data_IF_926633438921
#
_entry.id   IF_926633438921
#
_cell.length_a   1.000
_cell.length_b   1.000
_cell.length_c   1.000
_cell.angle_alpha   90.00
_cell.angle_beta   90.00
_cell.angle_gamma   90.00
#
_symmetry.space_group_name_H-M   'P 1'
#
loop_
_entity.id
_entity.type
_entity.pdbx_description
1 polymer ?
#
# COMPACT_ATOMS: atom_id res chain seq x y z
N UNK A 1 57.85 -56.62 26.59
CA UNK A 1 58.31 -55.33 26.06
C UNK A 1 58.27 -55.27 24.46
N UNK A 2 56.68 -55.12 23.85
CA UNK A 2 56.67 -54.57 22.70
C UNK A 2 55.32 -53.40 22.06
N UNK A 3 55.14 -52.33 22.61
CA UNK A 3 54.27 -51.33 22.93
C UNK A 3 54.34 -50.43 21.73
N UNK A 4 56.24 -49.87 21.56
CA UNK A 4 56.87 -48.84 20.47
C UNK A 4 56.66 -48.85 19.48
N UNK A 5 55.40 -50.07 19.05
CA UNK A 5 55.35 -49.98 17.14
C UNK A 5 54.02 -49.46 16.72
N UNK A 6 52.96 -49.22 17.92
CA UNK A 6 50.95 -48.93 17.33
C UNK A 6 50.82 -47.60 17.40
N UNK A 7 51.89 -46.82 18.47
CA UNK A 7 52.32 -45.11 18.61
C UNK A 7 52.13 -44.47 17.11
N UNK A 8 53.10 -44.97 15.78
CA UNK A 8 53.23 -44.06 15.02
C UNK A 8 51.48 -44.94 14.10
N UNK A 9 51.34 -45.85 13.99
CA UNK A 9 49.79 -46.14 13.15
C UNK A 9 48.84 -45.61 13.99
N UNK A 10 48.37 -45.55 15.41
CA UNK A 10 47.21 -44.72 15.81
C UNK A 10 47.32 -42.73 15.47
N UNK A 11 48.56 -42.41 15.64
CA UNK A 11 48.90 -41.29 15.05
C UNK A 11 48.94 -40.93 13.64
N UNK A 12 48.52 -41.59 12.87
CA UNK A 12 48.02 -41.56 11.20
C UNK A 12 46.16 -41.85 11.59
N UNK A 13 46.35 -42.55 11.66
CA UNK A 13 44.71 -43.27 12.14
C UNK A 13 43.94 -41.64 12.74
N UNK A 14 44.60 -41.03 13.90
CA UNK A 14 43.95 -39.86 14.29
C UNK A 14 44.13 -38.59 13.43
N UNK A 15 45.26 -38.81 12.71
CA UNK A 15 45.16 -37.40 11.59
C UNK A 15 44.10 -37.69 10.43
N UNK A 16 44.25 -38.73 9.81
CA UNK A 16 42.98 -38.95 8.72
C UNK A 16 41.49 -38.73 9.68
N UNK A 17 41.68 -39.25 10.82
CA UNK A 17 40.09 -38.82 11.36
C UNK A 17 39.37 -37.57 11.48
N UNK A 18 40.79 -36.69 12.10
CA UNK A 18 40.77 -35.21 11.55
C UNK A 18 40.53 -34.95 10.76
N UNK A 19 40.92 -35.07 9.32
CA UNK A 19 40.96 -34.58 7.89
C UNK A 19 39.74 -35.25 7.99
N UNK A 20 38.91 -36.57 8.05
CA UNK A 20 37.89 -36.87 7.86
C UNK A 20 36.87 -35.59 8.25
N UNK A 21 37.07 -35.38 9.55
CA UNK A 21 36.18 -34.62 10.50
C UNK A 21 36.02 -32.86 10.07
N UNK A 22 37.52 -32.56 9.57
CA UNK A 22 37.55 -31.39 9.07
C UNK A 22 36.72 -30.93 7.42
N UNK A 23 36.70 -32.20 6.89
CA UNK A 23 35.99 -32.17 5.41
C UNK A 23 34.40 -32.11 5.71
N UNK A 24 33.80 -32.37 7.10
CA UNK A 24 32.60 -32.41 7.50
C UNK A 24 32.23 -30.67 7.91
N UNK A 25 33.06 -30.08 8.03
CA UNK A 25 32.46 -28.49 8.11
C UNK A 25 32.81 -27.88 7.08
N UNK A 26 32.56 -28.40 5.89
CA UNK A 26 32.37 -27.43 4.73
C UNK A 26 30.61 -27.20 5.07
N UNK A 27 29.80 -27.66 6.25
CA UNK A 27 28.48 -27.09 6.29
C UNK A 27 28.69 -25.33 6.26
N UNK A 28 29.83 -24.74 5.91
CA UNK A 28 29.36 -23.06 6.00
C UNK A 28 29.50 -22.62 4.65
N UNK A 29 29.38 -23.74 3.58
CA UNK A 29 29.34 -23.55 1.78
C UNK A 29 27.76 -23.75 1.37
N UNK A 30 26.60 -22.50 1.93
CA UNK A 30 25.76 -22.01 2.03
C UNK A 30 25.39 -20.92 2.44
N UNK A 31 26.37 -19.34 2.96
CA UNK A 31 25.53 -18.52 3.59
C UNK A 31 24.46 -18.18 2.09
N UNK A 32 23.01 -19.01 2.02
CA UNK A 32 22.19 -18.21 1.17
C UNK A 32 22.26 -17.48 1.22
N UNK A 33 22.54 -15.92 0.38
CA UNK A 33 22.23 -14.52 0.59
C UNK A 33 21.12 -14.38 0.64
N UNK A 34 21.01 -13.83 2.18
CA UNK A 34 18.65 -13.36 1.86
C UNK A 34 18.73 -12.65 0.44
N UNK A 35 17.40 -13.26 0.39
CA UNK A 35 16.60 -12.23 -0.85
C UNK A 35 16.53 -10.74 0.11
N UNK A 36 16.26 -9.97 -1.06
CA UNK A 36 15.70 -8.33 -0.65
C UNK A 36 14.58 -7.83 -1.57
N UNK A 37 14.00 -7.73 -1.13
CA UNK A 37 12.55 -6.98 -1.86
C UNK A 37 12.14 -5.28 -1.04
N UNK A 38 11.90 -4.50 -2.05
CA UNK A 38 11.26 -3.35 -2.10
C UNK A 38 9.65 -3.33 -1.90
N UNK A 39 9.19 -3.59 -0.88
CA UNK A 39 7.62 -4.25 -0.51
C UNK A 39 6.82 -2.78 -1.14
N UNK A 40 7.54 -1.36 -0.74
CA UNK A 40 6.71 0.09 -1.27
C UNK A 40 6.57 -0.07 -3.20
N UNK A 41 8.03 -0.52 -3.73
CA UNK A 41 7.65 -0.98 -4.61
C UNK A 41 6.69 -1.96 -5.84
N UNK A 42 6.72 -3.11 -4.63
CA UNK A 42 6.00 -4.02 -4.91
C UNK A 42 4.51 -3.96 -5.54
N UNK A 43 4.02 -2.99 -3.98
CA UNK A 43 2.63 -2.26 -3.68
C UNK A 43 2.15 -1.74 -4.26
N UNK A 44 2.95 -1.08 -4.84
CA UNK A 44 3.03 0.70 -5.66
C UNK A 44 2.47 -0.47 -7.35
N UNK A 45 3.38 -0.81 -7.57
CA UNK A 45 3.23 -1.59 -8.55
C UNK A 45 1.98 -2.58 -9.06
N UNK A 46 1.69 -3.13 -8.10
CA UNK A 46 0.39 -3.91 -7.72
C UNK A 46 -0.94 -3.61 -8.71
N UNK A 47 -1.61 -4.23 -9.24
CA UNK A 47 -2.30 -4.11 -10.75
C UNK A 47 -4.10 -3.47 -9.89
N UNK A 48 -4.00 -3.71 -8.91
CA UNK A 48 -5.49 -3.21 -7.95
C UNK A 48 -4.85 -1.26 -7.76
N UNK A 49 -3.84 -1.38 -7.34
CA UNK A 49 -3.48 0.26 -7.40
C UNK A 49 -3.68 1.27 -8.59
N UNK A 50 -4.13 0.69 -9.69
CA UNK A 50 -4.20 1.77 -10.59
C UNK A 50 -5.62 2.28 -10.76
N UNK A 51 -6.15 1.79 -9.69
CA UNK A 51 -7.80 1.98 -9.00
C UNK A 51 -7.47 2.64 -7.45
N UNK A 52 -6.23 3.44 -7.28
CA UNK A 52 -6.19 4.38 -6.17
C UNK A 52 -5.91 5.83 -6.65
N UNK A 53 -6.55 6.54 -6.23
CA UNK A 53 -6.96 7.71 -6.15
C UNK A 53 -6.14 8.36 -5.32
N UNK A 54 -4.26 8.59 -5.27
CA UNK A 54 -3.99 9.25 -4.51
C UNK A 54 -3.85 10.89 -3.91
N UNK A 55 -4.53 11.77 -4.86
CA UNK A 55 -5.36 12.92 -4.55
C UNK A 55 -6.53 12.85 -3.51
N UNK A 56 -7.38 11.99 -3.25
CA UNK A 56 -8.08 11.69 -2.62
C UNK A 56 -7.85 10.52 -1.18
N UNK A 57 -6.99 9.89 -1.34
CA UNK A 57 -6.45 8.45 -0.68
C UNK A 57 -7.96 7.54 -0.72
N UNK A 58 -7.98 7.16 -1.63
CA UNK A 58 -9.25 6.31 -1.87
C UNK A 58 -9.46 5.25 -3.07
N UNK A 59 -9.68 4.29 -3.16
CA UNK A 59 -9.82 3.42 -4.25
C UNK A 59 -11.10 3.79 -5.41
N UNK A 60 -11.03 3.70 -6.70
CA UNK A 60 -12.31 3.99 -7.31
C UNK A 60 -13.54 2.63 -7.00
N UNK A 61 -14.58 2.71 -7.16
CA UNK A 61 -15.51 1.63 -6.65
C UNK A 61 -16.30 1.25 -8.11
N UNK A 62 -14.62 0.70 -8.91
CA UNK A 62 -15.28 0.23 -10.15
C UNK A 62 -14.54 -1.44 -10.26
N UNK A 63 -14.83 -2.45 -11.01
CA UNK A 63 -14.27 -3.38 -11.03
C UNK A 63 -12.66 -3.49 -11.97
N UNK A 64 -12.07 -3.68 -11.48
CA UNK A 64 -10.32 -4.03 -12.79
C UNK A 64 -10.47 -4.57 -13.44
N UNK A 65 -9.63 -4.23 -14.47
CA UNK A 65 -9.69 -5.24 -15.96
C UNK A 65 -10.91 -4.62 -16.80
N UNK A 66 -11.46 -3.68 -16.42
CA UNK A 66 -12.19 -2.67 -17.65
C UNK A 66 -11.19 -2.41 -18.46
N UNK A 67 -10.91 -2.01 -19.96
CA UNK A 67 -10.99 -0.59 -20.47
C UNK A 67 -10.47 0.58 -20.62
N UNK A 68 -9.94 1.53 -20.82
CA UNK A 68 -9.84 2.89 -20.58
C UNK A 68 -11.25 3.54 -20.57
N UNK A 69 -12.26 3.15 -21.73
CA UNK A 69 -13.35 3.87 -22.55
C UNK A 69 -14.40 3.33 -21.06
N UNK A 70 -14.50 2.47 -20.85
CA UNK A 70 -15.75 1.64 -19.95
C UNK A 70 -15.01 2.34 -18.71
N UNK A 71 -13.56 2.30 -18.44
CA UNK A 71 -13.41 2.85 -16.81
C UNK A 71 -13.66 4.59 -17.15
N UNK A 72 -13.47 5.16 -17.82
CA UNK A 72 -13.94 6.63 -18.04
C UNK A 72 -15.68 6.48 -18.03
N UNK A 73 -16.09 5.97 -18.81
CA UNK A 73 -17.83 5.94 -18.45
C UNK A 73 -18.01 5.58 -17.55
N UNK A 74 -17.78 4.08 -16.62
CA UNK A 74 -18.29 4.09 -15.10
C UNK A 74 -17.76 5.29 -13.96
N UNK A 75 -16.88 5.58 -13.82
CA UNK A 75 -16.60 6.95 -13.29
C UNK A 75 -17.50 7.95 -13.43
N UNK A 76 -17.35 8.29 -14.48
CA UNK A 76 -18.72 9.10 -14.92
C UNK A 76 -19.89 9.16 -14.38
N UNK A 77 -20.66 8.16 -14.46
CA UNK A 77 -21.40 7.66 -14.00
C UNK A 77 -21.64 7.42 -12.68
N UNK A 78 -20.41 7.04 -11.58
CA UNK A 78 -20.54 7.22 -10.24
C UNK A 78 -20.15 8.54 -9.83
N UNK A 79 -19.56 9.41 -10.22
CA UNK A 79 -19.52 10.93 -9.92
C UNK A 79 -20.62 11.74 -10.27
N UNK A 80 -22.12 11.38 -10.41
CA UNK A 80 -23.07 11.08 -10.41
C UNK A 80 -24.10 11.22 -9.54
N UNK A 81 -24.29 10.77 -8.57
CA UNK A 81 -24.99 10.27 -7.41
C UNK A 81 -26.30 10.66 -8.00
N UNK A 82 -27.25 9.88 -7.93
CA UNK A 82 -28.84 9.41 -8.29
C UNK A 82 -29.23 11.00 -7.16
N UNK A 83 -30.28 12.30 -7.81
CA UNK A 83 -30.60 13.25 -6.89
C UNK A 83 -31.20 12.69 -5.61
N UNK A 84 -32.19 10.93 -6.16
CA UNK A 84 -32.77 10.80 -4.75
C UNK A 84 -31.49 10.27 -3.68
N UNK A 85 -30.84 9.91 -3.85
CA UNK A 85 -29.46 9.40 -2.73
C UNK A 85 -28.62 10.36 -2.35
N UNK A 86 -28.57 11.44 -3.04
CA UNK A 86 -27.97 13.10 -2.86
C UNK A 86 -28.65 13.58 -1.38
N UNK A 87 -30.29 13.89 -1.88
CA UNK A 87 -31.35 14.35 -1.19
C UNK A 87 -31.37 13.84 0.26
N UNK A 88 -31.41 12.11 0.29
CA UNK A 88 -31.19 11.66 1.18
C UNK A 88 -30.01 11.54 1.95
N UNK A 89 -28.76 11.79 1.64
CA UNK A 89 -27.73 11.82 2.19
C UNK A 89 -27.52 13.17 3.02
N UNK A 90 -28.08 14.47 2.21
CA UNK A 90 -27.96 15.77 2.76
C UNK A 90 -29.20 15.75 3.79
N UNK A 91 -30.13 14.99 3.71
CA UNK A 91 -31.24 14.98 4.85
C UNK A 91 -30.82 14.78 6.41
N UNK A 92 -29.68 13.07 6.53
CA UNK A 92 -29.25 12.51 6.94
C UNK A 92 -28.47 13.67 8.03
N UNK A 93 -27.58 14.22 6.72
CA UNK A 93 -26.38 14.64 7.27
C UNK A 93 -27.23 16.11 8.65
N UNK A 94 -28.32 16.70 7.96
CA UNK A 94 -29.10 17.56 8.49
C UNK A 94 -29.70 17.19 10.14
N UNK A 95 -29.78 16.10 10.02
CA UNK A 95 -30.56 15.64 11.60
C UNK A 95 -29.34 15.00 12.33
N UNK A 96 -28.33 14.53 11.52
CA UNK A 96 -27.00 14.40 12.22
C UNK A 96 -26.08 15.29 12.92
N UNK A 97 -26.41 16.50 12.34
CA UNK A 97 -25.74 17.60 13.07
C UNK A 97 -26.80 18.40 14.04
N UNK A 98 -28.05 18.24 13.59
CA UNK A 98 -29.43 18.83 14.36
C UNK A 98 -28.77 17.66 15.80
N UNK A 99 -28.60 16.44 15.62
CA UNK A 99 -28.48 15.46 17.23
C UNK A 99 -27.34 16.00 18.04
N UNK A 100 -26.36 16.31 17.06
CA UNK A 100 -24.71 16.15 16.79
C UNK A 100 -24.88 17.40 18.29
N UNK A 101 -25.34 18.55 17.79
CA UNK A 101 -25.47 20.10 18.42
C UNK A 101 -26.03 19.69 20.12
N UNK A 102 -27.04 19.10 19.87
CA UNK A 102 -28.43 18.73 20.87
C UNK A 102 -27.66 18.23 22.18
N UNK A 103 -26.66 16.65 21.36
CA UNK A 103 -25.49 15.85 22.45
C UNK A 103 -24.42 16.89 23.18
N UNK A 104 -23.80 17.80 22.03
CA UNK A 104 -22.80 18.72 22.74
C UNK A 104 -23.27 19.67 23.74
N UNK A 105 -24.33 20.10 23.87
CA UNK A 105 -25.27 21.13 24.50
C UNK A 105 -25.46 20.23 25.91
N UNK A 106 -26.02 19.08 25.74
CA UNK A 106 -25.89 18.07 27.07
C UNK A 106 -24.93 18.05 27.56
N UNK A 107 -23.80 17.37 26.70
CA UNK A 107 -22.30 17.26 27.42
C UNK A 107 -22.22 18.16 27.83
N UNK A 108 -21.79 19.78 27.60
CA UNK A 108 -21.31 20.64 27.99
C UNK A 108 -22.25 21.15 29.73
N UNK A 109 -23.19 20.98 29.89
CA UNK A 109 -24.52 20.76 30.66
C UNK A 109 -23.78 19.68 31.87
N UNK A 110 -23.53 18.89 31.41
CA UNK A 110 -23.46 17.31 32.30
C UNK A 110 -21.75 17.86 32.81
N UNK A 111 -21.12 18.45 31.77
CA UNK A 111 -19.45 18.42 32.88
C UNK A 111 -19.36 19.64 33.56
N UNK A 112 -20.27 20.31 33.68
CA UNK A 112 -20.09 21.32 34.45
C UNK A 112 -21.02 20.90 35.81
N UNK A 113 -22.20 20.21 35.59
CA UNK A 113 -22.82 19.74 36.64
C UNK A 113 -21.69 18.51 37.57
N UNK A 114 -21.29 17.87 36.63
CA UNK A 114 -19.34 16.72 37.70
C UNK A 114 -19.08 18.04 38.10
N UNK A 115 -18.45 19.01 37.96
CA UNK A 115 -17.69 19.95 38.09
C UNK A 115 -18.42 20.91 39.95
N UNK A 116 -19.30 20.83 39.58
CA UNK A 116 -20.29 21.37 40.95
C UNK A 116 -21.09 20.68 41.85
N UNK A 117 -20.66 18.93 41.56
CA UNK A 117 -20.74 17.76 42.45
C UNK A 117 -19.91 17.71 43.58
N UNK A 118 -20.30 18.07 44.98
CA UNK A 118 -19.04 17.00 46.18
C UNK A 118 -19.73 15.97 46.68
N UNK A 119 -20.54 15.16 46.01
CA UNK A 119 -20.94 14.21 46.39
C UNK A 119 -20.14 12.71 45.97
N UNK A 120 -19.09 12.39 45.98
CA UNK A 120 -18.46 11.50 44.99
C UNK A 120 -19.00 9.76 44.33
N UNK A 121 -20.23 9.35 45.25
CA UNK A 121 -21.18 8.74 44.37
C UNK A 121 -21.54 9.48 43.61
N UNK A 122 -22.63 10.81 43.83
CA UNK A 122 -23.08 11.07 42.52
C UNK A 122 -22.14 11.39 41.49
N UNK A 123 -20.83 12.09 41.58
CA UNK A 123 -19.93 12.32 40.21
C UNK A 123 -19.48 11.49 39.58
N UNK A 124 -19.64 10.12 40.37
CA UNK A 124 -19.24 8.80 39.60
C UNK A 124 -20.73 8.41 38.63
N UNK A 125 -21.57 8.41 38.68
CA UNK A 125 -23.03 8.24 38.01
C UNK A 125 -22.80 9.08 37.16
N UNK A 126 -22.98 10.53 37.06
CA UNK A 126 -22.55 11.80 36.23
C UNK A 126 -21.38 11.64 35.48
N UNK A 127 -20.43 10.76 35.74
CA UNK A 127 -19.33 10.69 34.78
C UNK A 127 -19.42 9.40 33.58
N UNK A 128 -20.21 8.61 34.46
CA UNK A 128 -20.93 7.41 33.42
C UNK A 128 -21.78 7.39 32.35
N UNK A 129 -22.71 8.45 32.99
CA UNK A 129 -23.32 9.13 31.66
C UNK A 129 -22.75 10.16 30.85
N UNK A 130 -21.45 10.71 31.16
CA UNK A 130 -20.57 11.71 30.54
C UNK A 130 -19.77 10.84 29.13
N UNK A 131 -19.46 9.82 29.53
CA UNK A 131 -18.74 8.25 29.03
C UNK A 131 -19.85 7.83 28.03
N UNK A 132 -21.17 7.54 28.56
CA UNK A 132 -22.32 6.99 27.49
C UNK A 132 -22.42 8.50 26.12
N UNK A 133 -22.45 9.04 26.46
CA UNK A 133 -22.70 10.14 26.12
C UNK A 133 -21.96 10.90 24.73
N UNK A 134 -20.74 10.83 25.56
CA UNK A 134 -19.39 10.95 24.66
C UNK A 134 -19.59 9.95 23.43
N UNK A 135 -19.54 8.37 23.83
CA UNK A 135 -19.77 7.14 23.22
C UNK A 135 -20.67 7.59 21.95
N UNK A 136 -21.97 8.12 22.01
CA UNK A 136 -23.07 8.33 21.13
C UNK A 136 -22.44 9.65 20.28
N UNK A 137 -21.98 10.81 20.73
CA UNK A 137 -21.18 11.62 19.85
C UNK A 137 -20.53 11.06 18.96
N UNK A 138 -19.44 10.45 19.64
CA UNK A 138 -18.44 9.96 18.47
C UNK A 138 -19.10 8.60 17.33
N UNK A 139 -19.90 8.13 17.64
CA UNK A 139 -20.80 6.89 16.71
C UNK A 139 -21.27 8.01 15.53
N UNK A 140 -22.10 9.63 15.96
CA UNK A 140 -23.10 10.19 15.64
C UNK A 140 -21.25 11.11 14.37
N UNK A 141 -20.60 11.18 15.05
CA UNK A 141 -19.48 12.24 14.06
C UNK A 141 -18.66 10.78 13.24
N UNK A 142 -18.42 9.81 13.59
CA UNK A 142 -18.11 8.91 12.35
C UNK A 142 -19.16 8.64 11.30
N UNK A 143 -20.67 8.68 11.69
CA UNK A 143 -21.48 8.99 10.61
C UNK A 143 -21.84 10.10 9.88
N UNK A 144 -21.40 11.21 10.48
CA UNK A 144 -21.48 12.63 9.71
C UNK A 144 -20.28 12.44 8.54
N UNK A 145 -19.34 12.15 9.22
CA UNK A 145 -17.87 11.92 8.29
C UNK A 145 -18.29 11.10 7.20
N UNK A 146 -19.08 9.73 7.10
CA UNK A 146 -19.28 8.78 6.16
C UNK A 146 -20.09 9.37 5.58
N UNK A 147 -21.26 9.55 5.53
CA UNK A 147 -22.18 10.68 4.84
C UNK A 147 -22.04 11.87 3.97
N UNK A 148 -20.70 12.87 5.09
CA UNK A 148 -20.05 13.86 3.95
C UNK A 148 -19.02 13.34 2.87
N UNK A 149 -18.00 11.88 3.20
CA UNK A 149 -17.45 11.33 2.51
C UNK A 149 -18.29 11.07 1.11
N UNK A 150 -19.33 10.26 1.45
CA UNK A 150 -19.91 10.04 0.23
C UNK A 150 -20.06 10.86 -0.71
N UNK A 151 -20.77 11.82 0.17
CA UNK A 151 -21.50 13.40 -0.73
C UNK A 151 -20.33 14.17 -1.49
N UNK A 152 -19.17 13.87 -1.29
CA UNK A 152 -18.03 14.59 -1.67
C UNK A 152 -17.17 14.00 -2.65
N UNK A 153 -17.27 12.59 -2.61
CA UNK A 153 -16.53 11.21 -3.53
C UNK A 153 -17.41 10.54 -3.75
N UNK A 154 -18.36 10.32 -4.40
CA UNK A 154 -19.15 9.36 -4.77
C UNK A 154 -18.77 8.42 -5.29
N UNK A 155 -18.23 8.29 -6.42
CA UNK A 155 -16.76 7.59 -6.87
C UNK A 155 -15.81 6.65 -6.41
N UNK A 156 -15.68 6.99 -4.97
CA UNK A 156 -14.36 6.08 -4.61
C UNK A 156 -15.05 5.34 -3.72
N UNK A 157 -15.18 3.84 -2.92
CA UNK A 157 -14.81 3.08 -2.28
C UNK A 157 -14.92 3.76 -0.64
N UNK A 158 -15.64 3.42 0.12
CA UNK A 158 -15.43 3.76 1.15
C UNK A 158 -14.48 3.71 2.07
N UNK A 159 -14.16 4.67 3.14
CA UNK A 159 -12.89 4.16 3.90
C UNK A 159 -12.49 2.70 4.39
N UNK A 160 -13.64 1.80 4.96
CA UNK A 160 -13.32 0.93 5.51
C UNK A 160 -13.21 -0.38 4.38
N UNK A 161 -13.55 0.06 3.33
CA UNK A 161 -13.49 -0.69 2.17
C UNK A 161 -12.33 -0.16 1.44
N UNK A 162 -11.63 0.85 1.15
CA UNK A 162 -10.38 0.84 0.76
C UNK A 162 -9.23 0.26 1.49
N UNK A 163 -9.27 0.33 2.85
CA UNK A 163 -8.34 -0.03 4.02
C UNK A 163 -8.26 -1.69 3.81
N UNK A 164 -9.84 -2.54 3.71
CA UNK A 164 -9.71 -3.59 3.45
C UNK A 164 -8.60 -4.03 1.83
N UNK A 165 -8.84 -3.31 0.79
CA UNK A 165 -8.20 -3.44 -0.43
C UNK A 165 -6.81 -3.25 -0.53
N UNK A 166 -6.57 -2.39 0.39
CA UNK A 166 -5.13 -2.39 0.64
C UNK A 166 -4.43 -3.18 1.72
N UNK A 167 -5.54 -4.00 2.72
CA UNK A 167 -4.71 -5.01 3.32
C UNK A 167 -4.59 -6.22 2.51
N UNK A 168 -5.65 -6.47 1.34
CA UNK A 168 -5.76 -7.06 0.37
C UNK A 168 -4.37 -7.24 -0.74
N UNK A 169 -4.07 -5.65 -1.12
CA UNK A 169 -2.70 -5.90 -1.82
C UNK A 169 -1.38 -6.53 -1.10
N UNK A 170 -1.78 -5.85 0.04
CA UNK A 170 0.00 -6.14 1.05
C UNK A 170 -0.10 -8.06 1.57
N UNK A 171 -1.01 -8.64 1.37
CA UNK A 171 -1.05 -9.80 1.76
C UNK A 171 -0.91 -10.72 -0.08
N UNK A 172 -1.29 -10.04 -0.92
CA UNK A 172 -1.00 -10.64 -2.06
C UNK A 172 0.42 -10.55 -2.58
N UNK A 173 1.09 -9.18 -2.45
CA UNK A 173 2.36 -9.11 -2.52
C UNK A 173 3.62 -10.15 -1.70
N UNK A 174 3.44 -10.24 -0.56
CA UNK A 174 3.64 -11.12 0.81
C UNK A 174 3.45 -12.64 0.20
N UNK A 175 2.56 -12.70 -0.46
CA UNK A 175 2.23 -14.19 -0.55
C UNK A 175 2.93 -14.94 -2.25
N UNK A 176 3.35 -13.60 -3.11
CA UNK A 176 3.96 -13.18 -4.12
C UNK A 176 5.43 -13.58 -3.73
N UNK A 177 5.67 -12.57 -2.48
CA UNK A 177 7.37 -12.44 -2.26
C UNK A 177 7.75 -13.91 -1.49
N UNK A 178 6.89 -14.68 -0.54
CA UNK A 178 6.73 -16.18 -0.46
C UNK A 178 7.26 -17.13 -1.52
N UNK A 179 6.55 -17.04 -2.37
CA UNK A 179 6.38 -17.78 -3.49
C UNK A 179 7.96 -17.59 -4.13
N UNK A 180 8.03 -16.36 -4.98
CA UNK A 180 9.58 -16.16 -5.08
C UNK A 180 11.02 -16.52 -4.92
N UNK A 181 10.69 -16.69 -3.09
CA UNK A 181 11.69 -17.25 -2.18
C UNK A 181 11.74 -18.36 -1.96
N UNK A 182 10.75 -19.29 -2.05
CA UNK A 182 10.38 -20.66 -2.15
C UNK A 182 11.12 -21.04 -3.30
N UNK A 183 10.72 -20.47 -4.41
CA UNK A 183 11.17 -20.96 -6.14
C UNK A 183 12.66 -20.69 -6.20
N UNK A 184 13.19 -20.00 -5.76
CA UNK A 184 14.86 -19.14 -4.86
C UNK A 184 15.42 -19.99 -4.41
N UNK A 185 14.95 -20.59 -3.42
CA UNK A 185 15.41 -21.68 -2.21
C UNK A 185 15.99 -20.64 -1.54
N UNK A 186 15.35 -19.45 -0.72
CA UNK A 186 15.54 -18.63 0.02
C UNK A 186 15.31 -18.61 1.24
N UNK A 187 15.98 -18.90 2.37
CA UNK A 187 15.21 -18.90 3.92
C UNK A 187 15.21 -17.84 4.16
N UNK A 188 15.22 -16.61 3.58
CA UNK A 188 15.65 -15.69 4.55
C UNK A 188 15.00 -14.65 3.56
N UNK A 189 14.03 -13.40 3.21
CA UNK A 189 13.81 -12.15 2.74
C UNK A 189 13.63 -11.20 3.09
N UNK A 190 14.49 -10.16 3.19
CA UNK A 190 14.32 -8.79 4.00
C UNK A 190 13.87 -7.66 3.11
N UNK A 191 13.17 -6.55 3.88
CA UNK A 191 12.22 -5.56 3.06
C UNK A 191 13.80 -4.84 3.21
N UNK A 192 13.87 -3.75 2.09
CA UNK A 192 14.69 -2.74 1.68
C UNK A 192 13.91 -1.19 1.24
N UNK A 193 12.70 -1.27 1.46
CA UNK A 193 12.18 -0.17 1.67
C UNK A 193 12.30 0.99 2.88
N UNK A 194 12.46 1.88 2.40
CA UNK A 194 13.32 2.73 3.76
C UNK A 194 12.39 2.94 4.28
N UNK A 195 11.84 2.93 6.04
CA UNK A 195 10.65 2.99 6.64
C UNK A 195 10.15 4.09 7.12
N UNK A 196 8.50 4.25 7.36
CA UNK A 196 7.85 5.03 7.70
C UNK A 196 7.98 5.44 9.22
N UNK A 197 7.85 6.64 9.66
CA UNK A 197 7.50 6.78 11.20
C UNK A 197 6.29 7.81 11.16
N UNK A 198 5.38 7.48 11.50
CA UNK A 198 3.90 7.60 10.13
C UNK A 198 3.26 8.01 11.14
N UNK A 199 3.94 10.18 11.50
CA UNK A 199 3.38 11.32 12.15
C UNK A 199 4.02 12.91 11.75
N UNK A 200 4.45 12.80 10.37
CA UNK A 200 4.55 13.95 9.56
C UNK A 200 3.80 14.51 9.03
N UNK A 201 3.10 15.05 9.09
CA UNK A 201 1.85 15.97 8.15
C UNK A 201 1.45 15.33 6.76
N UNK A 202 0.53 14.71 7.13
CA UNK A 202 -0.36 14.32 5.26
C UNK A 202 -0.62 15.16 4.63
N UNK A 203 -1.04 16.58 5.46
CA UNK A 203 -0.98 17.76 4.38
C UNK A 203 -0.45 18.45 3.57
N UNK A 204 1.25 18.27 4.27
CA UNK A 204 2.38 18.74 3.46
C UNK A 204 2.84 18.06 2.37
N UNK A 205 2.33 16.61 2.42
CA UNK A 205 2.78 15.80 1.47
C UNK A 205 1.89 15.99 0.34
N UNK A 206 0.81 15.48 0.70
CA UNK A 206 -0.31 16.36 -0.42
C UNK A 206 -0.25 17.62 -0.92
N UNK A 207 0.41 18.86 -0.58
CA UNK A 207 0.64 19.53 -0.79
C UNK A 207 1.35 19.19 -2.38
N UNK A 208 2.81 18.72 -1.87
CA UNK A 208 3.81 18.35 -2.78
C UNK A 208 3.38 17.52 -3.99
N UNK A 209 2.20 16.93 -3.50
CA UNK A 209 1.68 15.85 -4.37
C UNK A 209 0.52 16.36 -5.22
N UNK A 210 -0.59 17.44 -5.03
CA UNK A 210 -1.58 18.20 -5.65
C UNK A 210 -0.97 19.40 -6.56
N UNK A 211 0.24 20.03 -6.57
CA UNK A 211 1.20 21.06 -7.30
C UNK A 211 1.57 19.94 -8.33
N UNK A 212 1.83 18.63 -8.73
CA UNK A 212 2.22 17.81 -9.32
C UNK A 212 1.69 16.76 -9.68
N UNK A 213 0.13 16.82 -9.76
CA UNK A 213 -1.01 15.92 -9.78
C UNK A 213 -0.09 14.85 -11.06
N UNK A 214 -0.15 13.75 -11.30
CA UNK A 214 -1.13 12.65 -11.82
C UNK A 214 -2.39 13.27 -12.36
N UNK A 215 -2.23 14.06 -13.28
CA UNK A 215 -4.05 14.40 -14.46
C UNK A 215 -4.37 13.00 -14.30
N UNK A 216 -5.56 12.92 -14.12
CA UNK A 216 -6.45 11.66 -13.79
C UNK A 216 -6.31 10.74 -15.06
N UNK A 217 -6.10 11.70 -16.07
CA UNK A 217 -5.03 10.73 -17.64
C UNK A 217 -4.09 9.90 -16.96
N UNK A 218 -3.03 10.12 -16.25
CA UNK A 218 -2.12 9.84 -15.87
C UNK A 218 -2.44 8.37 -15.09
N UNK A 219 -3.20 8.41 -14.34
CA UNK A 219 -4.04 7.07 -13.33
C UNK A 219 -4.60 6.54 -14.63
N UNK A 220 -5.97 7.02 -15.16
CA UNK A 220 -6.51 6.47 -16.32
C UNK A 220 -5.50 5.22 -17.48
N UNK A 221 -4.36 5.87 -17.76
CA UNK A 221 -3.49 5.29 -18.89
C UNK A 221 -2.54 4.49 -18.58
N UNK A 222 -2.21 4.32 -16.71
CA UNK A 222 -1.37 3.09 -16.36
C UNK A 222 -2.52 2.24 -16.08
N UNK A 223 -4.33 2.79 -15.98
CA UNK A 223 -5.27 1.77 -15.82
C UNK A 223 -4.92 0.87 -16.98
N UNK A 224 -5.33 1.54 -17.89
CA UNK A 224 -4.98 1.35 -19.91
C UNK A 224 -3.88 0.16 -20.22
N UNK A 225 -2.73 0.82 -19.15
CA UNK A 225 -1.25 0.05 -19.68
C UNK A 225 -1.48 -1.48 -18.66
N UNK A 226 -1.99 -1.45 -17.68
CA UNK A 226 -2.21 -3.04 -17.28
C UNK A 226 -3.61 -3.75 -17.27
N UNK A 227 -4.38 -3.10 -17.98
CA UNK A 227 -5.68 -3.62 -18.35
C UNK A 227 -5.93 -3.86 -20.09
N UNK A 228 -4.56 -4.34 -20.53
CA UNK A 228 -4.49 -4.73 -21.96
C UNK A 228 -5.47 -4.03 -22.66
N UNK A 229 -5.65 -3.17 -22.39
CA UNK A 229 -6.43 -2.19 -23.68
C UNK A 229 -5.26 -1.82 -24.49
N UNK A 230 -5.79 -1.96 -25.74
CA UNK A 230 -4.76 -1.07 -27.30
C UNK A 230 -6.19 0.35 -26.83
N UNK A 231 -4.78 1.20 -26.74
CA UNK A 231 -4.93 2.79 -26.20
C UNK A 231 -5.74 2.96 -28.00
N UNK A 232 -6.72 3.42 -27.97
CA UNK A 232 -8.01 3.63 -29.05
C UNK A 232 -6.92 5.25 -29.74
N UNK A 233 -7.02 5.21 -31.48
CA UNK A 233 -7.02 6.54 -31.58
C UNK A 233 -7.94 7.86 -31.34
N UNK A 234 -9.01 8.00 -30.80
CA UNK A 234 -9.77 8.63 -30.13
C UNK A 234 -8.75 8.86 -28.74
N UNK A 235 -8.58 8.22 -28.15
CA UNK A 235 -7.65 8.18 -26.68
C UNK A 235 -6.80 8.78 -26.88
N UNK A 236 -5.68 8.51 -27.72
CA UNK A 236 -4.65 9.09 -27.86
C UNK A 236 -5.04 10.68 -28.89
N UNK A 237 -5.81 10.87 -29.19
CA UNK A 237 -6.39 12.20 -29.75
C UNK A 237 -7.09 13.26 -28.22
N UNK A 238 -7.81 12.80 -27.85
CA UNK A 238 -8.31 13.53 -26.32
C UNK A 238 -6.93 13.51 -25.42
N UNK A 239 -5.73 12.91 -25.31
CA UNK A 239 -4.65 12.93 -24.67
C UNK A 239 -3.98 14.20 -25.70
N UNK A 240 -3.99 14.34 -26.72
CA UNK A 240 -3.01 14.92 -27.45
C UNK A 240 -3.57 16.39 -27.57
N UNK A 241 -5.13 16.47 -27.88
CA UNK A 241 -5.95 17.99 -27.12
C UNK A 241 -5.47 18.55 -25.89
N UNK A 242 -6.11 17.47 -24.83
CA UNK A 242 -5.21 17.66 -23.60
C UNK A 242 -3.94 18.24 -22.94
N UNK A 243 -2.85 17.80 -23.64
CA UNK A 243 -1.75 17.52 -23.66
C UNK A 243 -1.39 19.03 -24.87
N UNK A 244 -1.54 19.82 -25.45
CA UNK A 244 -1.79 21.00 -26.57
C UNK A 244 -1.30 22.23 -25.44
N UNK A 245 0.13 22.50 -25.34
CA UNK A 245 0.77 23.35 -24.84
C UNK A 245 1.63 22.72 -23.80
N UNK A 246 1.68 21.72 -23.36
CA UNK A 246 2.79 20.79 -22.12
C UNK A 246 3.97 20.03 -22.91
N UNK A 247 4.72 19.99 -22.10
CA UNK A 247 6.53 19.29 -22.75
C UNK A 247 5.93 18.00 -22.60
N UNK A 248 6.36 17.31 -24.05
CA UNK A 248 6.31 15.94 -24.44
C UNK A 248 6.77 14.73 -23.50
N UNK A 249 5.52 13.82 -22.89
CA UNK A 249 6.09 12.94 -21.95
C UNK A 249 6.63 11.72 -22.66
N UNK A 250 7.73 11.80 -23.08
CA UNK A 250 7.66 10.45 -23.02
C UNK A 250 8.19 9.80 -21.34
N UNK A 251 7.82 8.64 -21.56
CA UNK A 251 7.90 7.57 -20.07
C UNK A 251 6.46 7.89 -19.08
N UNK A 252 5.21 7.39 -19.55
CA UNK A 252 3.91 7.78 -18.27
C UNK A 252 4.74 6.69 -17.26
N UNK A 253 4.60 5.22 -17.53
CA UNK A 253 5.09 4.26 -16.45
C UNK A 253 6.20 4.77 -15.61
N UNK A 254 7.41 5.04 -16.46
CA UNK A 254 8.59 5.59 -15.84
C UNK A 254 8.03 7.05 -14.88
N UNK A 255 7.26 7.84 -15.21
CA UNK A 255 7.08 8.85 -14.50
C UNK A 255 6.33 8.71 -12.94
N UNK A 256 5.39 7.28 -13.03
CA UNK A 256 4.65 6.62 -12.29
C UNK A 256 5.18 6.08 -11.06
N UNK A 257 6.10 5.35 -11.85
CA UNK A 257 7.34 4.48 -11.17
C UNK A 257 8.12 5.58 -10.38
N UNK A 258 8.93 6.94 -10.90
CA UNK A 258 9.44 8.32 -10.09
C UNK A 258 8.41 8.37 -8.84
N UNK A 259 7.53 8.63 -9.26
CA UNK A 259 6.43 9.42 -8.23
C UNK A 259 6.03 8.31 -6.60
N UNK A 260 6.24 6.80 -7.03
CA UNK A 260 5.89 6.02 -5.83
C UNK A 260 7.23 6.21 -5.09
N UNK A 261 8.23 6.23 -6.14
CA UNK A 261 9.41 6.76 -5.00
C UNK A 261 9.80 8.09 -4.25
N UNK A 262 8.90 8.99 -4.62
CA UNK A 262 8.69 10.22 -3.64
C UNK A 262 8.39 9.57 -2.23
N UNK A 263 9.16 10.16 -1.43
CA UNK A 263 9.11 10.07 0.27
C UNK A 263 7.59 10.23 0.62
N UNK A 264 6.77 11.56 0.27
CA UNK A 264 5.66 11.75 0.30
C UNK A 264 4.41 10.74 -0.07
N UNK A 265 4.76 9.74 -0.95
CA UNK A 265 3.48 8.74 -1.43
C UNK A 265 3.88 7.30 -0.56
N UNK A 266 5.39 7.18 -0.14
CA UNK A 266 6.19 6.55 0.79
C UNK A 266 5.13 6.35 2.11
N UNK A 267 5.11 7.83 2.46
CA UNK A 267 4.28 8.38 3.91
C UNK A 267 2.93 7.06 4.10
N UNK A 268 2.18 7.38 2.79
CA UNK A 268 0.75 7.30 2.45
C UNK A 268 0.44 5.56 2.78
N UNK A 269 1.31 5.29 2.19
CA UNK A 269 1.17 3.37 2.26
C UNK A 269 1.32 2.89 3.50
N UNK A 270 0.49 1.87 4.31
CA UNK A 270 0.78 2.00 5.35
C UNK A 270 1.72 0.29 5.76
N UNK A 271 2.86 0.79 4.91
CA UNK A 271 4.12 -0.39 4.88
C UNK A 271 5.05 -0.73 5.74
N UNK A 272 4.43 -1.79 7.25
CA UNK A 272 5.40 -1.54 8.23
C UNK A 272 6.73 -2.34 7.71
N UNK A 273 7.72 -1.71 7.82
CA UNK A 273 9.21 -2.56 7.14
C UNK A 273 9.97 -2.83 8.06
N UNK A 274 10.20 -3.63 9.13
CA UNK A 274 10.89 -4.42 9.70
C UNK A 274 11.46 -5.24 10.07
N UNK A 275 12.57 -6.05 9.76
CA UNK A 275 14.03 -5.53 9.76
C UNK A 275 13.98 -4.63 8.14
N UNK A 276 14.97 -3.84 8.09
CA UNK A 276 15.16 -3.09 6.45
C UNK A 276 16.61 -3.77 6.28
N UNK A 277 17.06 -3.72 4.84
CA UNK A 277 18.31 -4.28 4.80
C UNK A 277 19.01 -2.71 3.63
N UNK A 278 19.63 -2.00 4.10
CA UNK A 278 20.90 -0.84 3.98
C UNK A 278 21.57 -1.27 2.75
N UNK A 279 22.07 -2.67 2.56
CA UNK A 279 23.13 -3.08 1.25
C UNK A 279 23.01 -4.63 1.53
N UNK A 280 23.10 -5.30 0.28
CA UNK A 280 23.35 -6.54 0.24
C UNK A 280 22.13 -7.19 0.03
N UNK A 281 22.04 -8.72 -0.46
CA UNK A 281 21.38 -9.57 -0.40
C UNK A 281 20.88 -9.63 -2.17
N UNK A 282 20.21 -10.47 -2.80
CA UNK A 282 19.64 -11.00 -3.89
C UNK A 282 18.28 -10.35 -4.02
N UNK A 283 18.30 -9.37 -5.20
CA UNK A 283 17.17 -8.82 -5.36
C UNK A 283 15.93 -9.39 -5.83
N UNK A 284 15.07 -9.26 -5.23
CA UNK A 284 13.50 -10.31 -5.73
C UNK A 284 12.42 -10.09 -6.48
N UNK A 285 12.64 -7.91 -6.52
CA UNK A 285 11.50 -6.96 -6.64
C UNK A 285 10.64 -7.50 -7.51
N UNK A 286 11.54 -7.33 -8.89
CA UNK A 286 11.25 -7.45 -10.04
C UNK A 286 10.13 -8.74 -10.84
N UNK A 287 11.00 -9.88 -10.07
CA UNK A 287 10.59 -11.58 -9.80
C UNK A 287 9.09 -11.31 -9.21
N UNK A 288 8.70 -11.01 -7.92
CA UNK A 288 7.95 -10.61 -7.36
C UNK A 288 6.53 -9.55 -8.40
N UNK A 289 7.14 -8.64 -8.76
CA UNK A 289 6.50 -7.73 -9.67
C UNK A 289 6.11 -8.37 -10.38
N UNK A 290 6.63 -9.27 -11.39
CA UNK A 290 6.16 -9.99 -12.52
C UNK A 290 5.23 -10.75 -12.54
N UNK A 291 5.31 -11.72 -11.01
CA UNK A 291 4.52 -12.90 -10.80
C UNK A 291 3.30 -11.99 -10.47
N UNK A 292 2.78 -11.11 -9.79
CA UNK A 292 1.69 -10.76 -9.43
C UNK A 292 1.34 -9.58 -10.88
N UNK A 293 1.48 -9.34 -11.70
CA UNK A 293 1.37 -9.09 -12.91
C UNK A 293 0.80 -9.85 -14.00
N UNK A 294 1.51 -11.49 -13.70
CA UNK A 294 1.20 -12.38 -14.04
C UNK A 294 -0.12 -13.84 -13.57
N UNK A 295 -0.19 -13.02 -12.40
CA UNK A 295 -1.25 -13.22 -11.71
C UNK A 295 -3.17 -12.80 -12.09
N UNK A 296 -2.46 -11.85 -12.66
CA UNK A 296 -3.57 -10.27 -12.90
C UNK A 296 -3.79 -10.67 -14.41
N UNK A 297 -3.05 -11.77 -15.16
CA UNK A 297 -3.18 -12.05 -16.49
C UNK A 297 -3.01 -10.58 -17.34
N UNK A 298 -1.66 -9.29 -16.82
CA UNK A 298 -1.77 -8.45 -17.61
C UNK A 298 -0.72 -8.89 -18.97
N UNK A 299 -1.07 -8.39 -19.97
CA UNK A 299 -0.04 -8.82 -21.38
C UNK A 299 1.47 -9.21 -20.99
N UNK A 300 2.33 -10.21 -21.92
CA UNK A 300 2.95 -10.30 -21.74
C UNK A 300 4.61 -8.99 -21.83
N UNK A 301 4.23 -8.25 -22.86
CA UNK A 301 4.75 -7.02 -23.51
C UNK A 301 4.79 -5.93 -22.14
N UNK A 302 3.69 -6.06 -21.56
CA UNK A 302 3.80 -5.20 -20.67
C UNK A 302 4.53 -5.22 -19.44
N UNK A 303 4.51 -6.75 -19.08
CA UNK A 303 5.64 -7.51 -18.04
C UNK A 303 6.37 -7.67 -18.16
N UNK A 304 6.88 -7.73 -19.66
CA UNK A 304 8.56 -7.38 -19.86
C UNK A 304 8.80 -5.81 -19.91
N UNK A 305 8.09 -4.73 -20.13
CA UNK A 305 8.51 -3.70 -20.35
C UNK A 305 8.70 -2.91 -18.69
N UNK A 306 7.66 -3.52 -18.12
CA UNK A 306 7.58 -3.24 -16.62
C UNK A 306 9.35 -3.55 -15.64
N UNK A 307 9.38 -5.15 -16.04
CA UNK A 307 10.12 -5.92 -15.52
C UNK A 307 11.57 -5.53 -16.49
N UNK A 308 11.96 -4.84 -17.48
CA UNK A 308 13.30 -4.21 -17.65
C UNK A 308 13.37 -2.93 -17.06
N UNK A 309 12.54 -2.28 -16.81
CA UNK A 309 12.93 -1.06 -16.59
C UNK A 309 12.69 -0.92 -14.77
N UNK A 310 12.73 -2.26 -14.31
CA UNK A 310 13.06 -2.39 -12.42
C UNK A 310 14.40 -2.95 -12.38
N UNK A 311 14.74 -3.87 -13.65
CA UNK A 311 16.15 -4.52 -13.74
C UNK A 311 17.49 -3.06 -14.09
N UNK A 312 17.14 -2.38 -14.93
CA UNK A 312 17.88 -1.03 -15.10
C UNK A 312 17.42 -0.82 -13.71
N UNK A 313 16.87 -0.13 -13.17
CA UNK A 313 16.80 0.54 -11.78
C UNK A 313 17.41 -0.13 -10.53
N UNK A 314 17.52 -1.52 -10.22
CA UNK A 314 18.36 -2.19 -9.05
C UNK A 314 19.80 -2.30 -9.71
N UNK A 315 19.97 -2.65 -11.12
CA UNK A 315 21.21 -2.54 -11.33
C UNK A 315 22.51 -1.74 -11.40
N UNK A 316 21.63 -0.22 -11.01
CA UNK A 316 22.50 0.94 -10.90
C UNK A 316 22.77 0.94 -9.04
N UNK A 317 22.47 -0.15 -8.06
CA UNK A 317 22.10 0.25 -7.16
C UNK A 317 23.26 -0.84 -6.30
N UNK A 318 24.20 -1.78 -7.08
CA UNK A 318 25.42 -2.77 -6.96
C UNK A 318 26.65 -2.26 -6.89
#
# INVERSE_FOLDING_TARGET
MKIKKFMPALACLLLISQIALCQKVNVLSSMSQPGVVDLTTATALHPLMSLYDFSRAGFINVEFGLDAKSLHEQRQKLVNLGPAEKKQLESELEKINSTYSDLKQRQFALLNEIRQQHNEKQQRELSIQADKLNQQINELWQKRNLNQFRLSNPDLMLPEASEAMLSRIEQEVLAAVEFVANENGMNLVLNASVPNHGKRNMQRSFEILTDKNLPLAETDLYYAFLANSKETQEQSKDRAHREEGMPARQNVPGRWLEQSRQPAVQEQLPINPHPLVLRGGINITTEVVARILKQYKCADHVIEKLTTMLQKKYQHQQ
#
